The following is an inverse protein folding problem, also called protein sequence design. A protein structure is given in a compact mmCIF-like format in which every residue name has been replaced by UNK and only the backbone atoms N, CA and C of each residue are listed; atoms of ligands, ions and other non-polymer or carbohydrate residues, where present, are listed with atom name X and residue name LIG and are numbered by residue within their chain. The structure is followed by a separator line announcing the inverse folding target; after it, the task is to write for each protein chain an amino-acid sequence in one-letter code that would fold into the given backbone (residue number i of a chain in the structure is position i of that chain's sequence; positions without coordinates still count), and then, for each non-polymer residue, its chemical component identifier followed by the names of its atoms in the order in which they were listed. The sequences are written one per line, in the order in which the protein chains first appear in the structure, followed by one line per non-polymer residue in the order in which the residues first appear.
data_IF_760792266653
#
_entry.id   IF_760792266653
#
_cell.length_a   1.000
_cell.length_b   1.000
_cell.length_c   1.000
_cell.angle_alpha   90.00
_cell.angle_beta   90.00
_cell.angle_gamma   90.00
#
_symmetry.space_group_name_H-M   'P 1'
#
loop_
_entity.id
_entity.type
_entity.pdbx_description
1 polymer ?
#
# COMPACT_ATOMS: atom_id res chain seq x y z
N UNK A 1 -29.36 -28.83 -41.64
CA UNK A 1 -28.95 -28.83 -39.98
C UNK A 1 -27.28 -28.99 -40.14
N UNK A 2 -26.55 -29.28 -41.02
CA UNK A 2 -24.62 -29.49 -41.01
C UNK A 2 -23.95 -27.85 -41.07
N UNK A 3 -24.64 -26.65 -41.88
CA UNK A 3 -24.03 -25.79 -41.73
C UNK A 3 -23.87 -24.92 -40.52
N UNK A 4 -25.55 -24.67 -39.71
CA UNK A 4 -25.61 -24.27 -38.66
C UNK A 4 -24.52 -24.77 -37.25
N UNK A 5 -24.98 -26.07 -37.47
CA UNK A 5 -23.89 -26.58 -37.00
C UNK A 5 -22.34 -26.61 -36.26
N UNK A 6 -22.12 -26.19 -37.93
CA UNK A 6 -20.75 -25.98 -38.19
C UNK A 6 -20.27 -24.32 -38.10
N UNK A 7 -21.13 -23.44 -38.22
CA UNK A 7 -21.13 -21.85 -37.46
C UNK A 7 -20.93 -22.09 -36.02
N UNK A 8 -21.60 -22.72 -35.69
CA UNK A 8 -21.62 -23.04 -33.78
C UNK A 8 -20.69 -23.75 -33.28
N UNK A 9 -20.06 -24.55 -34.14
CA UNK A 9 -18.93 -25.18 -34.00
C UNK A 9 -17.80 -24.69 -33.89
N UNK A 10 -17.55 -24.08 -34.96
CA UNK A 10 -16.53 -22.32 -35.28
C UNK A 10 -16.51 -21.04 -34.53
N UNK A 11 -17.82 -21.24 -33.64
CA UNK A 11 -18.03 -19.72 -32.92
C UNK A 11 -17.01 -20.24 -31.56
N UNK A 12 -17.74 -21.52 -31.12
CA UNK A 12 -16.86 -22.44 -29.98
C UNK A 12 -15.31 -22.31 -29.79
N UNK A 13 -14.97 -22.77 -31.13
CA UNK A 13 -12.88 -22.84 -31.09
C UNK A 13 -12.87 -21.60 -31.11
N UNK A 14 -13.40 -20.23 -31.60
CA UNK A 14 -13.03 -18.99 -31.86
C UNK A 14 -13.12 -18.53 -29.99
N UNK A 15 -14.20 -18.93 -29.46
CA UNK A 15 -14.00 -18.56 -27.92
C UNK A 15 -13.16 -19.69 -27.12
N UNK A 16 -12.76 -19.97 -27.24
CA UNK A 16 -11.61 -21.38 -26.82
C UNK A 16 -10.47 -21.06 -27.23
N UNK A 17 -10.18 -20.55 -28.33
CA UNK A 17 -8.90 -19.81 -28.68
C UNK A 17 -8.96 -18.65 -27.68
N UNK A 18 -10.09 -17.68 -27.60
CA UNK A 18 -9.78 -16.42 -26.74
C UNK A 18 -9.57 -16.54 -25.43
N UNK A 19 -10.41 -17.70 -24.76
CA UNK A 19 -10.04 -17.91 -23.34
C UNK A 19 -8.66 -18.42 -23.51
N UNK A 20 -8.22 -19.29 -24.47
CA UNK A 20 -6.18 -19.79 -24.26
C UNK A 20 -5.98 -18.64 -24.29
N UNK A 21 -5.76 -18.21 -25.16
CA UNK A 21 -4.93 -16.85 -25.44
C UNK A 21 -4.93 -16.11 -24.29
N UNK A 22 -5.57 -15.71 -23.50
CA UNK A 22 -5.72 -15.10 -21.91
C UNK A 22 -5.69 -16.27 -20.77
N UNK A 23 -5.63 -17.37 -20.99
CA UNK A 23 -5.65 -17.96 -19.79
C UNK A 23 -4.87 -17.86 -18.69
N UNK A 24 -3.66 -17.51 -18.50
CA UNK A 24 -2.95 -17.18 -17.51
C UNK A 24 -3.40 -15.94 -17.13
N UNK A 25 -3.69 -14.81 -17.44
CA UNK A 25 -4.28 -13.57 -16.75
C UNK A 25 -5.87 -13.86 -16.05
N UNK A 26 -6.51 -15.07 -17.11
CA UNK A 26 -8.10 -15.14 -16.35
C UNK A 26 -7.97 -15.89 -15.45
N UNK A 27 -7.05 -17.06 -15.09
CA UNK A 27 -6.54 -17.93 -13.66
C UNK A 27 -5.70 -17.31 -12.83
N UNK A 28 -5.02 -15.54 -12.67
CA UNK A 28 -4.68 -15.26 -12.05
C UNK A 28 -5.92 -14.63 -11.42
N UNK A 29 -6.64 -13.92 -12.06
CA UNK A 29 -7.90 -13.35 -11.61
C UNK A 29 -9.10 -14.31 -10.76
N UNK A 30 -9.06 -15.25 -10.96
CA UNK A 30 -9.51 -16.65 -10.74
C UNK A 30 -9.31 -16.78 -9.22
N UNK A 31 -7.60 -16.87 -9.15
CA UNK A 31 -6.61 -17.44 -8.41
C UNK A 31 -7.21 -16.47 -6.60
N UNK A 32 -7.55 -15.10 -7.38
CA UNK A 32 -7.45 -13.74 -6.28
C UNK A 32 -8.41 -14.20 -5.24
N UNK A 33 -8.17 -13.78 -4.03
CA UNK A 33 -9.20 -14.33 -2.93
C UNK A 33 -10.71 -13.34 -2.98
N UNK A 34 -12.09 -13.46 -2.84
CA UNK A 34 -13.14 -12.78 -3.10
C UNK A 34 -13.57 -12.89 -1.74
N UNK A 35 -13.99 -11.67 -1.43
CA UNK A 35 -14.26 -11.05 0.13
C UNK A 35 -15.46 -11.58 0.28
N UNK A 36 -16.19 -12.10 1.41
CA UNK A 36 -17.94 -11.89 1.83
C UNK A 36 -18.39 -10.87 1.84
N UNK A 37 -17.61 -9.69 2.58
CA UNK A 37 -18.03 -8.62 3.16
C UNK A 37 -17.47 -7.35 2.28
N UNK A 38 -17.84 -6.31 1.96
CA UNK A 38 -17.11 -5.03 1.87
C UNK A 38 -15.97 -4.69 2.58
N UNK A 39 -15.42 -4.74 2.18
CA UNK A 39 -13.66 -4.44 3.09
C UNK A 39 -12.80 -2.72 2.89
N UNK A 40 -12.91 -2.74 3.92
CA UNK A 40 -12.09 -1.31 3.92
C UNK A 40 -10.70 -1.18 4.82
N UNK A 41 -9.76 -0.64 4.22
CA UNK A 41 -8.45 -0.49 5.09
C UNK A 41 -8.36 1.07 4.49
N UNK A 42 -7.60 1.50 5.44
CA UNK A 42 -6.99 3.03 5.83
C UNK A 42 -5.48 2.99 5.43
N UNK A 43 -4.61 3.46 4.49
CA UNK A 43 -3.19 3.21 5.10
C UNK A 43 -2.58 4.79 4.92
N UNK A 44 -2.14 5.10 5.99
CA UNK A 44 -1.66 6.79 5.70
C UNK A 44 -0.23 6.53 6.33
N UNK A 45 0.61 6.75 5.18
CA UNK A 45 2.02 6.85 5.29
C UNK A 45 3.07 7.95 5.77
N UNK A 46 3.85 8.11 5.92
CA UNK A 46 5.30 8.95 6.70
C UNK A 46 5.27 8.93 8.03
N UNK A 47 4.01 8.60 9.06
CA UNK A 47 4.11 8.91 10.28
C UNK A 47 5.35 8.51 11.33
N UNK A 48 5.52 9.00 12.18
CA UNK A 48 6.83 8.98 12.82
C UNK A 48 8.12 9.79 13.22
N UNK A 49 9.71 9.46 12.96
CA UNK A 49 9.86 10.29 13.42
C UNK A 49 10.07 11.72 12.40
N UNK A 50 10.17 12.66 12.49
CA UNK A 50 9.50 14.31 12.17
C UNK A 50 9.03 15.28 12.72
N UNK A 51 8.24 16.04 12.33
CA UNK A 51 8.05 17.11 12.55
C UNK A 51 6.71 16.63 13.84
N UNK A 52 7.16 17.50 15.12
CA UNK A 52 6.09 17.34 16.46
C UNK A 52 4.76 17.88 16.30
N UNK A 53 4.38 17.99 14.97
CA UNK A 53 2.72 18.88 15.28
C UNK A 53 2.23 17.56 14.78
N UNK A 54 2.48 16.63 13.99
CA UNK A 54 2.34 15.36 14.31
C UNK A 54 1.43 14.45 15.36
N UNK A 55 1.83 15.12 16.49
CA UNK A 55 1.06 14.42 18.02
C UNK A 55 -0.20 14.74 17.80
N UNK A 56 -0.62 16.05 17.10
CA UNK A 56 -2.13 16.66 17.57
C UNK A 56 -3.16 16.58 16.34
N UNK A 57 -2.26 16.10 15.12
CA UNK A 57 -2.83 15.34 14.04
C UNK A 57 -3.23 14.10 14.16
N UNK A 58 -2.34 13.06 14.96
CA UNK A 58 -2.72 11.75 14.91
C UNK A 58 -3.71 11.44 16.39
N UNK A 59 -4.31 12.56 16.93
CA UNK A 59 -4.75 12.36 18.26
C UNK A 59 -6.44 12.54 17.58
N UNK A 60 -6.54 13.52 17.09
CA UNK A 60 -7.24 14.36 15.93
C UNK A 60 -7.94 13.14 15.25
N UNK A 61 -7.06 12.65 14.15
CA UNK A 61 -7.36 11.28 13.39
C UNK A 61 -8.18 10.40 14.79
N UNK A 62 -7.32 9.55 15.69
CA UNK A 62 -8.24 8.95 16.43
C UNK A 62 -9.36 8.86 16.86
N UNK A 63 -9.76 10.25 17.50
CA UNK A 63 -10.84 10.66 18.14
C UNK A 63 -11.68 10.82 16.68
N UNK A 64 -11.73 11.28 15.85
CA UNK A 64 -12.41 11.04 14.11
C UNK A 64 -12.93 9.63 14.24
N UNK A 65 -11.90 8.64 14.01
CA UNK A 65 -12.20 7.38 13.80
C UNK A 65 -12.91 6.65 14.68
N UNK A 66 -12.75 7.08 16.22
CA UNK A 66 -13.98 6.43 16.75
C UNK A 66 -15.10 6.71 16.56
N UNK A 67 -15.63 7.45 15.98
CA UNK A 67 -16.77 7.83 15.78
C UNK A 67 -17.40 7.27 14.72
N UNK A 68 -16.57 6.94 13.77
CA UNK A 68 -16.86 6.10 13.06
C UNK A 68 -16.90 4.34 13.18
N UNK A 69 -18.29 3.74 12.99
CA UNK A 69 -18.21 2.55 13.00
C UNK A 69 -18.80 1.69 12.13
N UNK A 70 -19.03 0.28 11.85
CA UNK A 70 -18.92 -0.48 10.85
C UNK A 70 -20.28 -1.07 11.64
N UNK A 71 -20.84 -2.24 11.13
CA UNK A 71 -21.96 -2.55 11.25
C UNK A 71 -21.59 -3.72 12.73
N UNK A 72 -20.74 -3.93 12.74
CA UNK A 72 -20.23 -5.24 14.32
C UNK A 72 -19.73 -3.74 15.47
N UNK A 73 -20.00 -2.73 15.41
CA UNK A 73 -19.55 -1.43 16.35
C UNK A 73 -18.30 -1.19 16.33
N UNK A 74 -17.39 -2.25 15.02
CA UNK A 74 -15.38 -1.69 15.08
C UNK A 74 -15.80 -0.51 14.77
N UNK A 75 -14.25 0.70 15.99
CA UNK A 75 -14.12 1.65 14.93
C UNK A 75 -13.41 1.78 13.62
N UNK A 76 -13.30 2.67 12.59
CA UNK A 76 -12.71 2.52 11.44
C UNK A 76 -10.93 2.73 12.49
N UNK A 77 -10.33 1.78 11.54
CA UNK A 77 -8.82 1.44 11.57
C UNK A 77 -8.05 2.44 10.29
N UNK A 78 -6.97 2.66 11.08
CA UNK A 78 -6.29 3.66 9.94
C UNK A 78 -4.82 3.13 10.35
N UNK A 79 -4.33 2.38 9.39
CA UNK A 79 -2.81 1.76 9.29
C UNK A 79 -1.80 3.13 8.77
N UNK A 80 -0.82 2.88 10.03
CA UNK A 80 0.05 4.30 9.96
C UNK A 80 1.57 3.34 9.53
N UNK A 81 1.63 3.94 8.19
CA UNK A 81 2.87 3.97 7.32
C UNK A 81 4.16 4.42 8.52
N UNK A 82 4.72 3.57 9.43
CA UNK A 82 6.05 4.60 9.94
C UNK A 82 7.37 4.32 9.46
N UNK A 83 7.37 5.49 9.83
CA UNK A 83 9.32 5.42 9.22
C UNK A 83 10.23 6.14 10.70
N UNK A 84 10.59 5.31 10.85
CA UNK A 84 11.81 4.95 12.20
C UNK A 84 12.69 5.99 12.71
N UNK A 85 13.18 6.71 11.75
CA UNK A 85 14.28 8.18 12.11
C UNK A 85 14.10 9.50 11.17
N UNK A 86 15.37 9.58 11.07
CA UNK A 86 15.02 11.24 10.59
C UNK A 86 17.11 11.44 10.96
N UNK A 87 17.15 12.57 9.59
CA UNK A 87 18.52 12.66 10.20
C UNK A 87 18.86 13.39 11.42
N UNK A 88 19.67 13.71 12.46
CA UNK A 88 20.22 14.50 12.93
C UNK A 88 21.11 15.37 12.56
N UNK A 89 20.52 16.62 12.22
CA UNK A 89 21.17 17.47 10.88
C UNK A 89 22.01 18.29 12.20
N UNK A 90 22.18 18.71 13.13
CA UNK A 90 23.20 19.26 13.91
C UNK A 90 24.66 18.79 14.80
N UNK A 91 24.11 16.70 14.32
CA UNK A 91 24.77 16.37 14.34
C UNK A 91 25.79 15.81 12.72
N UNK A 92 24.94 15.93 12.05
CA UNK A 92 25.36 15.84 10.52
C UNK A 92 26.57 17.06 9.76
N UNK A 93 26.14 18.13 10.92
CA UNK A 93 26.50 19.38 10.04
C UNK A 93 27.47 19.78 10.73
N UNK A 94 27.95 19.70 12.53
CA UNK A 94 29.40 18.99 12.78
C UNK A 94 30.48 18.48 12.22
N UNK A 95 29.98 17.32 11.69
CA UNK A 95 30.73 16.28 11.10
C UNK A 95 30.67 16.55 9.62
N UNK A 96 30.36 17.65 9.15
CA UNK A 96 30.68 18.93 7.96
C UNK A 96 30.07 17.64 6.50
N UNK A 97 28.93 16.88 7.17
CA UNK A 97 27.82 16.11 6.00
C UNK A 97 29.12 14.75 5.30
N UNK A 98 29.75 14.54 6.12
CA UNK A 98 30.58 13.26 5.82
C UNK A 98 29.90 12.29 6.51
N UNK A 99 29.54 12.07 7.44
CA UNK A 99 28.85 10.99 8.78
C UNK A 99 27.35 11.24 8.47
N UNK A 100 26.52 9.89 8.64
CA UNK A 100 25.09 10.32 8.85
C UNK A 100 25.65 10.26 10.19
N UNK A 101 23.96 10.52 10.69
CA UNK A 101 23.65 10.36 12.50
C UNK A 101 22.34 10.47 12.15
N UNK A 102 21.57 9.95 13.06
CA UNK A 102 19.77 9.12 13.14
C UNK A 102 19.55 9.91 14.20
N UNK A 103 18.31 10.82 14.12
CA UNK A 103 17.41 10.78 15.18
C UNK A 103 16.30 10.02 15.10
N UNK A 104 16.31 8.81 15.94
CA UNK A 104 15.16 7.55 15.78
C UNK A 104 14.05 8.02 16.39
N UNK A 105 13.29 7.56 16.20
CA UNK A 105 11.71 7.63 16.66
C UNK A 105 11.43 7.76 18.38
N UNK A 106 12.64 6.47 19.13
CA UNK A 106 12.50 6.80 20.41
C UNK A 106 13.01 7.41 21.14
N UNK A 107 13.82 8.56 20.89
CA UNK A 107 14.29 9.94 21.06
C UNK A 107 12.98 10.88 21.81
N UNK A 108 13.47 11.82 23.04
CA UNK A 108 12.65 12.99 23.74
C UNK A 108 12.29 12.87 22.80
N UNK A 109 12.40 14.17 22.05
CA UNK A 109 11.88 14.92 20.93
C UNK A 109 10.46 14.37 20.33
N UNK A 110 10.52 12.95 20.01
CA UNK A 110 9.03 12.14 19.25
C UNK A 110 8.25 11.52 20.52
N UNK A 111 8.73 11.83 22.46
CA UNK A 111 7.66 11.67 22.89
C UNK A 111 5.87 11.43 22.72
N UNK A 112 5.71 12.91 22.17
CA UNK A 112 3.88 13.23 22.30
C UNK A 112 3.57 12.30 21.02
N UNK A 113 4.23 12.28 19.67
CA UNK A 113 3.97 11.20 18.74
C UNK A 113 4.16 10.07 19.08
N UNK A 114 5.19 9.36 19.92
CA UNK A 114 4.91 8.12 19.87
C UNK A 114 3.63 7.23 21.04
N UNK A 115 3.42 8.52 21.75
CA UNK A 115 2.29 8.72 23.11
C UNK A 115 1.11 8.67 22.11
N UNK A 116 1.12 9.56 21.30
CA UNK A 116 -0.33 9.62 20.33
C UNK A 116 -0.85 8.40 19.50
N UNK A 117 0.63 7.77 18.90
CA UNK A 117 0.53 6.73 18.19
C UNK A 117 -0.13 5.27 19.07
N UNK A 118 0.40 5.12 20.27
CA UNK A 118 0.64 4.39 20.76
C UNK A 118 -1.24 4.27 22.18
N UNK A 119 -1.56 5.42 22.16
CA UNK A 119 -2.95 5.16 22.61
C UNK A 119 -4.30 5.16 21.42
N UNK A 120 -4.01 5.44 20.45
CA UNK A 120 -4.55 5.12 19.00
C UNK A 120 -4.53 3.52 18.94
N UNK A 121 -3.82 3.11 18.83
CA UNK A 121 -3.39 2.02 19.26
C UNK A 121 -3.89 0.90 20.26
N UNK A 122 -4.00 1.53 21.46
CA UNK A 122 -4.99 0.60 22.33
C UNK A 122 -6.39 1.10 22.48
N UNK A 123 -6.97 2.18 21.41
CA UNK A 123 -8.25 2.54 21.67
C UNK A 123 -8.71 1.61 20.23
N UNK A 124 -7.45 1.01 19.70
CA UNK A 124 -8.41 0.29 17.89
C UNK A 124 -8.50 0.67 17.24
N UNK A 125 -8.39 2.17 16.64
CA UNK A 125 -8.30 3.15 15.89
C UNK A 125 -6.80 3.08 14.75
N UNK A 126 -5.66 3.01 15.69
CA UNK A 126 -3.94 3.07 14.83
C UNK A 126 -4.05 0.79 14.96
N UNK A 127 -3.44 0.83 13.60
CA UNK A 127 -2.49 -0.35 13.40
C UNK A 127 -1.49 -0.06 12.60
N UNK A 128 0.19 -0.22 13.20
CA UNK A 128 1.57 0.64 12.46
C UNK A 128 1.61 -0.77 11.63
N UNK A 129 2.60 0.29 10.75
CA UNK A 129 3.35 -0.75 9.60
C UNK A 129 4.83 -0.37 8.95
N UNK A 130 5.45 -1.06 8.74
CA UNK A 130 7.39 -0.58 8.68
C UNK A 130 6.89 -0.17 7.16
N UNK A 131 7.18 1.25 7.36
CA UNK A 131 7.61 2.50 5.89
C UNK A 131 8.90 2.59 5.92
N UNK A 132 10.00 1.64 6.74
CA UNK A 132 11.32 1.92 6.40
C UNK A 132 11.75 2.35 7.61
N UNK A 133 13.29 2.45 7.73
CA UNK A 133 13.82 3.18 8.67
C UNK A 133 13.73 4.86 8.53
N UNK A 134 14.13 5.12 7.34
CA UNK A 134 14.02 6.46 6.92
C UNK A 134 13.34 6.24 5.13
N UNK A 135 13.14 7.88 5.16
CA UNK A 135 12.73 7.87 3.64
C UNK A 135 13.99 7.50 2.53
N UNK A 136 14.58 7.13 2.58
CA UNK A 136 15.60 7.51 1.79
C UNK A 136 16.94 6.52 2.24
N UNK A 137 18.49 6.10 0.84
CA UNK A 137 19.68 5.41 1.75
C UNK A 137 20.25 6.24 2.14
N UNK A 138 20.51 6.41 3.32
CA UNK A 138 21.40 7.39 3.94
C UNK A 138 23.11 7.59 3.26
N UNK A 139 23.77 6.55 2.93
CA UNK A 139 24.76 7.09 1.93
C UNK A 139 24.43 7.64 0.65
N UNK A 140 23.16 7.26 0.31
CA UNK A 140 23.09 7.60 -1.08
C UNK A 140 22.58 9.22 -0.97
N UNK A 141 21.80 10.00 0.29
CA UNK A 141 21.74 11.04 0.52
C UNK A 141 22.83 11.58 0.84
N UNK A 142 23.87 11.20 1.61
CA UNK A 142 25.21 11.90 1.68
C UNK A 142 25.86 12.22 0.37
N UNK A 143 25.72 11.27 -0.18
CA UNK A 143 26.56 11.28 -1.83
C UNK A 143 26.42 12.53 -2.21
N UNK A 144 24.91 12.74 -2.46
CA UNK A 144 23.78 13.79 -3.24
C UNK A 144 24.25 15.54 -2.56
N UNK A 145 24.12 14.92 -1.31
CA UNK A 145 24.94 16.49 -0.27
C UNK A 145 25.72 16.69 -0.96
N UNK A 146 27.02 16.07 -1.08
CA UNK A 146 28.17 16.79 -1.79
C UNK A 146 28.10 17.55 -3.16
N UNK A 147 27.26 17.07 -3.60
CA UNK A 147 26.77 17.98 -5.32
C UNK A 147 25.84 18.78 -5.09
N UNK A 148 24.67 18.84 -4.15
CA UNK A 148 23.31 19.53 -3.91
C UNK A 148 23.65 20.28 -3.16
N UNK A 149 23.35 21.74 -2.94
CA UNK A 149 23.35 22.63 -1.85
C UNK A 149 22.18 22.53 -1.27
N UNK A 150 21.29 22.51 -1.73
CA UNK A 150 19.42 22.64 -1.03
C UNK A 150 19.39 20.94 -0.20
N UNK A 151 19.93 19.85 -0.61
CA UNK A 151 19.89 18.69 -0.30
C UNK A 151 20.90 18.60 0.77
N UNK A 152 21.89 19.52 1.09
CA UNK A 152 23.36 19.58 1.87
C UNK A 152 22.45 20.57 3.14
N UNK A 153 21.78 21.61 2.76
CA UNK A 153 20.86 22.77 3.56
C UNK A 153 19.78 21.30 4.56
N UNK A 154 19.03 20.58 3.62
CA UNK A 154 17.98 19.50 4.09
C UNK A 154 18.50 18.85 5.35
N UNK A 155 19.22 18.32 5.04
CA UNK A 155 20.27 17.26 5.36
C UNK A 155 20.83 17.44 7.41
N UNK A 156 21.14 18.85 6.74
CA UNK A 156 21.82 20.02 7.65
C UNK A 156 21.03 20.49 8.82
N UNK A 157 19.82 20.27 8.55
CA UNK A 157 18.63 21.39 9.40
C UNK A 157 18.79 20.75 10.33
N UNK A 158 18.79 22.20 11.33
CA UNK A 158 18.72 21.88 12.97
C UNK A 158 17.29 21.36 13.63
N UNK A 159 16.13 21.66 12.86
CA UNK A 159 14.67 20.64 12.89
C UNK A 159 14.31 19.50 12.01
N UNK A 160 13.96 18.11 12.70
CA UNK A 160 13.56 17.45 12.05
C UNK A 160 12.93 17.91 10.49
N UNK A 161 13.45 17.65 9.32
CA UNK A 161 12.94 18.22 8.42
C UNK A 161 11.66 16.72 7.30
N UNK A 162 10.98 17.84 6.85
CA UNK A 162 10.00 17.05 6.17
C UNK A 162 10.40 16.32 4.65
N UNK A 163 10.62 14.91 4.44
CA UNK A 163 10.96 13.81 3.72
C UNK A 163 10.31 14.04 2.24
N UNK A 164 8.90 15.09 2.15
CA UNK A 164 8.38 15.30 0.87
C UNK A 164 9.32 16.59 0.51
N UNK A 165 9.89 17.20 1.42
CA UNK A 165 10.77 18.37 0.81
C UNK A 165 12.19 17.83 -0.28
N UNK A 166 12.27 16.66 0.01
CA UNK A 166 13.64 16.19 -0.68
C UNK A 166 13.42 15.89 -2.39
N UNK A 167 14.01 16.08 -3.18
CA UNK A 167 13.88 15.95 -4.46
C UNK A 167 13.30 14.22 -4.61
N UNK A 168 12.65 14.02 -5.16
CA UNK A 168 11.73 12.86 -5.18
C UNK A 168 12.16 11.48 -5.46
N UNK A 169 13.47 11.38 -6.01
CA UNK A 169 14.46 10.11 -6.87
C UNK A 169 15.28 10.01 -5.09
N UNK A 170 15.58 10.60 -4.60
CA UNK A 170 16.41 10.42 -3.32
C UNK A 170 15.51 10.05 -1.82
N UNK A 171 13.60 10.49 -2.27
CA UNK A 171 13.01 9.59 -1.59
C UNK A 171 12.68 7.75 -1.69
N UNK A 172 13.77 7.13 -1.37
CA UNK A 172 13.73 5.67 -2.47
C UNK A 172 14.95 5.01 -0.92
N UNK A 173 14.02 3.92 -0.35
CA UNK A 173 14.93 3.14 0.66
C UNK A 173 15.70 2.38 0.33
N UNK A 174 15.67 2.12 -1.19
CA UNK A 174 16.20 0.13 -1.39
C UNK A 174 17.08 0.43 -2.23
N UNK A 175 17.04 1.50 -2.81
CA UNK A 175 18.27 1.98 -4.12
C UNK A 175 18.79 2.76 -4.08
N UNK A 176 20.28 2.67 -4.72
CA UNK A 176 21.17 3.66 -4.54
C UNK A 176 20.62 4.97 -5.10
N UNK A 177 19.81 6.11 -5.09
CA UNK A 177 19.88 7.22 -5.97
C UNK A 177 20.51 8.55 -6.09
N UNK A 178 21.48 8.00 -5.60
CA UNK A 178 22.94 9.40 -5.72
C UNK A 178 22.69 9.37 -7.24
N UNK A 179 22.67 8.71 -8.18
CA UNK A 179 22.56 8.85 -9.42
C UNK A 179 21.54 8.65 -10.50
N UNK A 180 21.07 8.82 -11.60
CA UNK A 180 19.99 8.77 -12.13
C UNK A 180 20.29 7.63 -13.79
N UNK A 181 19.88 6.68 -14.24
CA UNK A 181 19.19 6.10 -13.10
C UNK A 181 19.95 5.39 -11.75
N UNK A 182 19.14 5.27 -10.83
CA UNK A 182 19.03 4.00 -9.38
C UNK A 182 19.63 3.03 -9.86
N UNK A 183 21.09 3.02 -8.73
CA UNK A 183 21.34 1.34 -8.98
C UNK A 183 20.99 0.32 -7.52
N UNK A 184 20.84 -0.75 -7.96
CA UNK A 184 20.64 -1.76 -7.02
C UNK A 184 21.72 -1.72 -5.86
N UNK A 185 21.22 -1.85 -5.08
CA UNK A 185 21.95 -2.21 -3.72
C UNK A 185 22.53 -3.52 -3.16
N UNK A 186 23.45 -3.78 -2.63
CA UNK A 186 24.42 -4.75 -2.41
C UNK A 186 23.14 -5.91 -1.16
N UNK A 187 22.84 -7.45 -2.35
CA UNK A 187 21.87 -7.94 -1.18
C UNK A 187 22.24 -7.87 0.64
N UNK A 188 23.86 -7.99 0.93
CA UNK A 188 24.14 -8.24 2.06
C UNK A 188 23.75 -6.56 2.76
N UNK A 189 23.61 -5.96 2.53
CA UNK A 189 23.52 -4.20 3.31
C UNK A 189 21.77 -4.08 3.04
N UNK A 190 21.13 -4.86 2.29
CA UNK A 190 19.89 -5.03 2.20
C UNK A 190 19.18 -5.90 3.38
N UNK A 191 19.59 -6.82 3.48
CA UNK A 191 19.41 -7.97 4.72
C UNK A 191 19.73 -7.18 6.24
N UNK A 192 20.54 -6.27 6.08
CA UNK A 192 21.52 -5.78 7.47
C UNK A 192 20.44 -4.71 8.00
N UNK A 193 19.97 -3.93 6.66
CA UNK A 193 18.97 -2.87 6.67
C UNK A 193 17.88 -3.27 7.25
N UNK A 194 17.42 -4.22 7.06
CA UNK A 194 16.08 -4.86 7.27
C UNK A 194 15.99 -5.61 8.28
N UNK A 195 17.32 -6.14 9.08
CA UNK A 195 16.87 -6.61 10.27
C UNK A 195 17.08 -5.87 11.26
N UNK A 196 18.04 -4.10 10.69
CA UNK A 196 17.90 -3.38 11.77
C UNK A 196 16.97 -2.65 12.32
N UNK A 197 16.58 -2.32 10.98
CA UNK A 197 14.59 -1.63 10.95
C UNK A 197 13.71 -2.66 11.49
N UNK A 198 13.44 -4.00 11.72
CA UNK A 198 12.79 -4.70 12.48
C UNK A 198 13.02 -4.46 14.10
N UNK A 199 14.30 -4.71 14.21
CA UNK A 199 14.70 -4.27 15.62
C UNK A 199 14.45 -3.42 15.75
N UNK A 200 14.91 -1.88 15.49
CA UNK A 200 14.25 -0.63 15.83
C UNK A 200 12.45 -0.75 15.78
N UNK A 201 12.04 -0.72 15.28
CA UNK A 201 10.60 -0.88 14.74
C UNK A 201 9.93 -1.91 16.61
N UNK A 202 10.92 -3.40 16.43
CA UNK A 202 10.24 -3.69 18.07
C UNK A 202 10.74 -2.92 19.58
N UNK A 203 12.06 -2.28 18.85
CA UNK A 203 12.17 -1.46 20.39
C UNK A 203 11.30 -0.41 20.82
N UNK A 204 10.50 -0.02 19.48
CA UNK A 204 9.15 1.48 19.41
C UNK A 204 7.97 0.37 20.39
N UNK A 205 7.28 -0.37 18.99
CA UNK A 205 6.32 -1.19 19.27
C UNK A 205 6.14 -2.39 20.58
N UNK A 206 7.10 -3.26 20.60
CA UNK A 206 7.11 -4.28 21.22
C UNK A 206 7.56 -5.19 20.32
N UNK A 207 6.50 -5.53 19.57
CA UNK A 207 6.55 -6.55 18.53
C UNK A 207 7.21 -6.29 17.00
N UNK A 208 7.63 -7.27 16.58
CA UNK A 208 8.51 -7.69 15.27
C UNK A 208 7.26 -6.80 14.13
N UNK A 209 7.64 -5.81 13.02
CA UNK A 209 6.94 -5.65 12.11
C UNK A 209 6.45 -7.00 11.09
N UNK A 210 5.07 -6.81 11.15
CA UNK A 210 4.18 -7.79 9.92
C UNK A 210 3.97 -7.74 8.71
N UNK A 211 4.02 -6.46 8.68
CA UNK A 211 3.58 -5.68 7.42
C UNK A 211 4.32 -4.44 6.97
N UNK A 212 5.38 -4.57 5.61
CA UNK A 212 5.76 -3.84 5.18
C UNK A 212 5.40 -3.21 3.83
N UNK A 213 5.45 -1.75 4.05
CA UNK A 213 5.21 -0.72 2.69
C UNK A 213 6.39 0.32 2.18
N UNK A 214 6.90 -0.37 0.80
CA UNK A 214 8.24 0.57 0.78
C UNK A 214 8.23 2.08 0.46
N UNK A 215 8.87 2.76 0.79
CA UNK A 215 8.41 4.51 0.37
C UNK A 215 8.96 4.42 -1.03
N UNK A 216 7.74 4.98 -1.67
CA UNK A 216 7.36 5.29 -2.77
C UNK A 216 7.04 4.12 -3.63
N UNK A 217 7.21 3.17 -3.58
CA UNK A 217 7.21 1.72 -4.15
C UNK A 217 8.08 1.17 -5.03
N UNK A 218 9.44 1.84 -4.49
CA UNK A 218 10.75 1.30 -5.20
C UNK A 218 11.40 0.05 -3.94
N UNK A 219 11.22 -1.46 -4.37
CA UNK A 219 11.89 -2.45 -3.49
C UNK A 219 12.40 -3.23 -5.16
N UNK A 220 13.17 -4.24 -4.44
CA UNK A 220 13.54 -6.16 -5.02
C UNK A 220 12.98 -7.33 -4.54
N UNK A 221 12.99 -8.02 -4.95
CA UNK A 221 12.99 -9.39 -4.42
C UNK A 221 13.96 -9.92 -3.32
N UNK A 222 15.35 -9.20 -3.42
CA UNK A 222 16.50 -8.83 -2.67
C UNK A 222 15.99 -8.18 -1.03
N UNK A 223 14.95 -7.30 -1.05
CA UNK A 223 14.28 -6.57 -0.45
C UNK A 223 12.73 -7.87 0.45
N UNK A 224 12.16 -7.66 -0.43
CA UNK A 224 11.23 -9.00 0.13
C UNK A 224 11.87 -9.94 0.43
N UNK A 225 12.87 -10.97 0.51
CA UNK A 225 13.94 -11.75 1.23
C UNK A 225 14.01 -11.32 2.23
N UNK A 226 14.76 -10.34 2.06
CA UNK A 226 14.90 -9.50 3.91
C UNK A 226 13.58 -9.37 4.46
N UNK A 227 13.10 -8.73 3.97
CA UNK A 227 11.82 -8.67 5.05
C UNK A 227 11.19 -9.93 5.64
N UNK A 228 10.92 -10.96 4.81
CA UNK A 228 10.66 -11.87 5.44
C UNK A 228 11.15 -12.83 5.96
N UNK A 229 12.91 -12.51 6.28
CA UNK A 229 13.73 -13.39 7.28
C UNK A 229 13.35 -11.74 8.71
N UNK A 230 12.78 -10.69 8.55
CA UNK A 230 12.48 -9.84 9.67
C UNK A 230 11.21 -10.31 10.36
N UNK A 231 10.55 -11.43 9.85
CA UNK A 231 9.01 -11.38 10.14
C UNK A 231 7.89 -10.62 9.34
N UNK A 232 7.99 -10.61 8.43
CA UNK A 232 7.04 -9.15 7.44
C UNK A 232 6.11 -10.53 6.98
N UNK A 233 4.68 -10.60 6.94
CA UNK A 233 3.76 -11.01 6.45
C UNK A 233 3.14 -10.76 5.07
N UNK A 234 3.23 -9.63 5.34
CA UNK A 234 2.74 -9.10 4.39
C UNK A 234 3.33 -7.81 3.65
N UNK A 235 3.38 -7.80 1.80
CA UNK A 235 3.52 -6.98 1.65
C UNK A 235 2.50 -6.18 0.65
N UNK A 236 2.56 -4.31 0.98
CA UNK A 236 1.73 -3.75 0.45
C UNK A 236 2.31 -3.08 -0.96
N UNK A 237 1.48 -3.03 -2.14
CA UNK A 237 2.13 -2.82 -3.65
C UNK A 237 1.12 -1.91 -4.02
N UNK A 238 1.65 -1.22 -5.20
CA UNK A 238 0.64 -0.50 -6.36
C UNK A 238 0.32 -1.49 -7.34
N UNK A 239 0.33 -2.59 -7.06
CA UNK A 239 0.10 -3.79 -7.83
C UNK A 239 1.31 -3.96 -8.96
N UNK A 240 2.36 -3.43 -8.90
CA UNK A 240 3.43 -3.77 -9.51
C UNK A 240 4.64 -3.78 -8.65
N UNK A 241 6.06 -3.92 -9.28
CA UNK A 241 6.96 -3.81 -8.78
C UNK A 241 8.29 -3.27 -9.58
N UNK A 242 8.41 -1.85 -9.18
CA UNK A 242 9.35 -0.71 -9.76
C UNK A 242 10.48 -1.41 -8.87
N UNK A 243 11.52 -1.43 -9.70
CA UNK A 243 12.99 -2.13 -9.45
C UNK A 243 13.76 -0.81 -9.02
N UNK A 244 13.64 0.17 -9.78
CA UNK A 244 14.85 1.45 -9.59
C UNK A 244 13.85 2.92 -10.14
N UNK A 245 14.51 3.85 -9.94
CA UNK A 245 14.56 5.27 -10.56
C UNK A 245 14.78 5.29 -11.77
N UNK A 246 14.41 5.80 -12.48
CA UNK A 246 14.79 6.07 -14.41
C UNK A 246 15.71 7.29 -14.51
N UNK A 247 16.25 7.53 -15.68
CA UNK A 247 16.71 8.72 -15.78
C UNK A 247 15.95 10.54 -15.28
N UNK A 248 14.76 9.96 -15.27
CA UNK A 248 14.04 11.43 -14.84
C UNK A 248 13.88 11.02 -13.43
N UNK A 249 14.23 10.07 -12.48
CA UNK A 249 13.92 10.21 -11.18
C UNK A 249 12.39 9.62 -10.48
N UNK A 250 11.80 9.01 -11.60
CA UNK A 250 10.67 8.14 -11.51
C UNK A 250 10.48 6.76 -11.47
N UNK A 251 9.69 6.38 -10.39
CA UNK A 251 9.73 4.52 -10.11
C UNK A 251 9.63 3.78 -11.91
N UNK A 252 11.08 3.29 -11.75
CA UNK A 252 11.23 3.02 -13.11
C UNK A 252 11.38 1.36 -13.25
N UNK A 253 12.11 0.51 -14.42
CA UNK A 253 12.73 -0.91 -14.23
C UNK A 253 11.55 -1.98 -13.68
N UNK A 254 10.53 -1.94 -13.76
CA UNK A 254 9.05 -2.69 -13.29
C UNK A 254 9.59 -3.85 -13.83
N UNK A 255 9.35 -4.86 -13.09
CA UNK A 255 9.68 -6.31 -13.04
C UNK A 255 8.55 -7.36 -13.04
N UNK A 256 7.69 -7.05 -11.99
CA UNK A 256 6.43 -7.57 -11.54
C UNK A 256 5.27 -7.27 -12.01
N UNK A 257 4.45 -7.75 -11.97
CA UNK A 257 2.94 -7.15 -11.27
C UNK A 257 2.25 -7.69 -10.75
N UNK A 258 1.48 -8.01 -9.70
CA UNK A 258 1.29 -8.62 -8.47
C UNK A 258 -0.39 -7.99 -8.42
N UNK A 259 -1.31 -9.16 -7.68
CA UNK A 259 -2.56 -9.29 -7.02
C UNK A 259 -2.49 -9.41 -5.74
N UNK A 260 -3.66 -9.28 -5.40
CA UNK A 260 -3.62 -9.10 -3.90
C UNK A 260 -3.98 -11.08 -3.26
N UNK A 261 -3.34 -11.04 -2.52
CA UNK A 261 -3.20 -13.15 -2.21
C UNK A 261 -2.21 -13.97 -2.52
N UNK A 262 -1.58 -13.02 -3.57
CA UNK A 262 -0.41 -14.01 -4.42
C UNK A 262 1.26 -13.82 -3.43
N UNK A 263 1.61 -14.47 -3.19
CA UNK A 263 2.97 -14.62 -2.48
C UNK A 263 3.73 -14.53 -3.44
N UNK A 264 4.81 -13.79 -2.39
CA UNK A 264 6.03 -13.47 -3.23
C UNK A 264 6.87 -14.65 -3.23
N UNK A 265 7.66 -15.38 -4.02
CA UNK A 265 8.74 -16.26 -3.59
C UNK A 265 9.66 -16.76 -2.12
N UNK A 266 9.81 -15.65 -1.60
CA UNK A 266 9.94 -15.33 -0.34
C UNK A 266 9.25 -15.61 0.63
N UNK A 267 7.85 -15.93 0.59
CA UNK A 267 6.97 -15.94 1.54
C UNK A 267 5.84 -14.98 1.75
N UNK A 268 6.37 -13.65 1.60
CA UNK A 268 5.13 -12.69 2.08
C UNK A 268 3.88 -12.59 1.08
N UNK A 269 3.20 -12.44 1.79
CA UNK A 269 1.64 -12.38 0.84
C UNK A 269 1.69 -10.82 0.49
N UNK A 270 1.27 -10.36 -1.01
CA UNK A 270 0.88 -9.00 -1.79
C UNK A 270 -0.65 -8.70 -1.04
N UNK A 271 -0.66 -7.34 -0.75
CA UNK A 271 -1.60 -7.19 -0.79
C UNK A 271 -1.64 -5.41 -1.52
N UNK A 272 -2.83 -5.42 -2.45
CA UNK A 272 -2.88 -4.26 -3.34
C UNK A 272 -3.72 -3.21 -3.11
N UNK A 273 -2.72 -2.21 -2.97
CA UNK A 273 -3.57 -0.84 -2.68
C UNK A 273 -3.27 0.32 -3.91
N UNK A 274 -4.61 0.07 -4.25
CA UNK A 274 -4.41 1.39 -5.42
C UNK A 274 -5.74 1.94 -5.99
N UNK A 275 -6.25 2.60 -4.46
CA UNK A 275 -7.73 3.75 -4.24
C UNK A 275 -6.68 4.88 -3.69
N UNK A 276 -6.24 5.79 -4.05
CA UNK A 276 -5.35 7.33 -4.06
C UNK A 276 -6.66 8.20 -3.62
N UNK A 277 -6.20 8.51 -2.15
CA UNK A 277 -7.13 9.79 -1.42
C UNK A 277 -6.04 10.76 -0.48
N UNK A 278 -5.82 12.11 -1.51
CA UNK A 278 -5.27 13.13 -0.83
C UNK A 278 -6.08 13.95 -1.08
N UNK A 279 -6.62 14.45 0.27
CA UNK A 279 -7.80 15.72 0.32
C UNK A 279 -7.23 17.15 -0.02
N UNK A 280 -5.80 17.18 0.81
CA UNK A 280 -5.11 17.94 0.84
C UNK A 280 -4.63 18.13 -1.01
N UNK A 281 -4.58 17.99 -1.27
CA UNK A 281 -4.27 17.67 -3.11
C UNK A 281 -5.78 18.17 -4.19
N UNK A 282 -6.45 18.21 -3.43
CA UNK A 282 -8.33 18.61 -3.87
C UNK A 282 -9.06 17.43 -4.60
N UNK A 283 -8.46 15.86 -3.97
CA UNK A 283 -9.44 15.28 -4.30
C UNK A 283 -10.59 14.90 -3.16
N UNK A 284 -11.77 14.30 -4.01
CA UNK A 284 -12.89 14.89 -2.73
C UNK A 284 -13.59 13.22 -2.30
N UNK A 285 -13.99 13.64 -1.28
CA UNK A 285 -14.69 12.28 -0.62
C UNK A 285 -14.99 10.91 -1.46
N UNK A 286 -15.52 11.79 -2.07
CA UNK A 286 -16.39 10.44 -3.31
C UNK A 286 -15.26 9.32 -3.52
N UNK A 287 -14.26 9.56 -3.83
CA UNK A 287 -12.91 8.76 -4.24
C UNK A 287 -12.95 7.93 -3.42
N UNK A 288 -13.04 7.49 -1.86
CA UNK A 288 -13.12 6.63 -0.88
C UNK A 288 -14.67 5.47 -1.56
N UNK A 289 -15.74 6.26 -1.44
CA UNK A 289 -17.06 5.12 -1.38
C UNK A 289 -16.79 4.77 -3.21
N UNK A 290 -16.04 4.88 -4.10
CA UNK A 290 -16.04 5.01 -5.65
C UNK A 290 -15.46 3.63 -5.40
N UNK A 291 -14.07 3.92 -4.85
CA UNK A 291 -13.05 2.93 -4.58
C UNK A 291 -13.73 1.15 -3.93
N UNK A 292 -14.25 1.98 -2.86
CA UNK A 292 -15.34 0.54 -2.48
C UNK A 292 -15.48 0.12 -3.03
N UNK A 293 -16.77 0.46 -3.40
CA UNK A 293 -17.89 -0.15 -4.84
C UNK A 293 -17.55 -1.28 -5.28
N UNK A 294 -16.41 -0.16 -6.48
CA UNK A 294 -15.31 -0.79 -7.56
C UNK A 294 -14.76 -2.53 -6.79
N UNK A 295 -14.13 -2.26 -5.90
CA UNK A 295 -13.28 -3.49 -5.04
C UNK A 295 -14.24 -4.04 -4.20
N UNK A 296 -15.58 -3.86 -3.97
CA UNK A 296 -16.58 -4.92 -3.75
C UNK A 296 -17.49 -5.91 -4.85
N UNK A 297 -17.62 -4.55 -6.23
CA UNK A 297 -18.32 -5.69 -6.99
C UNK A 297 -17.09 -6.84 -7.46
N UNK A 298 -15.68 -6.47 -7.32
CA UNK A 298 -14.65 -7.26 -7.75
C UNK A 298 -14.60 -8.64 -6.64
N UNK A 299 -15.20 -8.79 -5.32
CA UNK A 299 -14.83 -9.29 -4.36
C UNK A 299 -13.74 -8.72 -3.71
N UNK A 300 -12.86 -7.80 -3.52
CA UNK A 300 -11.67 -7.26 -3.34
C UNK A 300 -11.81 -6.47 -2.27
N UNK A 301 -11.57 -6.57 -0.95
CA UNK A 301 -10.71 -5.43 -0.51
C UNK A 301 -10.46 -4.02 -1.17
N UNK A 302 -11.12 -2.72 0.02
CA UNK A 302 -10.71 -1.66 -1.03
C UNK A 302 -9.28 -0.88 0.18
N UNK A 303 -7.98 -1.46 -0.28
CA UNK A 303 -7.28 -0.55 0.43
C UNK A 303 -6.89 1.10 -0.22
N UNK A 304 -7.09 1.91 0.94
CA UNK A 304 -6.94 3.29 0.47
C UNK A 304 -5.64 3.89 0.97
N UNK A 305 -4.96 4.32 0.07
CA UNK A 305 -3.62 5.41 0.26
C UNK A 305 -4.01 6.97 0.76
N UNK A 306 -3.62 7.07 1.93
CA UNK A 306 -3.15 9.02 2.12
C UNK A 306 -1.97 8.86 3.00
N UNK A 307 -1.78 10.37 2.99
CA UNK A 307 -0.27 10.37 3.68
C UNK A 307 -0.54 11.81 4.77
N UNK A 308 0.29 11.46 5.32
CA UNK A 308 0.23 11.97 7.01
C UNK A 308 0.16 13.64 6.33
N UNK A 309 0.47 14.36 4.89
CA UNK A 309 0.94 15.79 5.20
C UNK A 309 -0.79 16.26 4.52
N UNK A 310 -1.76 15.01 4.66
CA UNK A 310 -3.24 15.86 4.46
C UNK A 310 -3.30 16.24 5.60
N UNK A 311 -3.13 15.71 7.00
CA UNK A 311 -3.31 16.23 8.00
C UNK A 311 -2.55 17.12 8.91
N UNK A 312 -1.58 17.32 7.99
CA UNK A 312 -0.58 18.43 8.53
C UNK A 312 -0.82 19.80 7.90
N UNK A 313 -1.03 19.64 6.61
CA UNK A 313 -1.19 20.88 6.18
C UNK A 313 -2.63 21.82 5.66
N UNK A 314 -3.35 20.53 5.89
CA UNK A 314 -4.96 20.75 5.57
C UNK A 314 -5.21 19.77 6.72
N UNK A 315 -5.15 20.15 8.30
CA UNK A 315 -6.08 19.05 9.13
C UNK A 315 -7.46 18.95 8.98
N UNK A 316 -8.32 20.47 9.00
CA UNK A 316 -9.22 20.68 9.04
C UNK A 316 -10.06 19.84 7.86
N UNK A 317 -9.89 20.46 6.41
CA UNK A 317 -10.50 19.99 5.59
C UNK A 317 -10.07 18.36 5.08
N UNK A 318 -8.94 18.05 5.37
CA UNK A 318 -8.94 16.21 4.89
C UNK A 318 -9.09 15.32 5.97
N UNK A 319 -9.64 15.95 7.59
CA UNK A 319 -10.06 15.29 8.56
C UNK A 319 -11.97 15.21 7.66
N UNK A 320 -12.42 16.39 7.53
CA UNK A 320 -13.95 16.43 7.28
C UNK A 320 -13.94 15.52 6.13
N UNK A 321 -13.19 15.57 5.19
CA UNK A 321 -13.22 14.94 3.53
C UNK A 321 -12.69 13.30 4.01
N UNK A 322 -11.97 12.90 4.85
CA UNK A 322 -12.11 11.55 5.37
C UNK A 322 -13.48 11.02 6.15
N UNK A 323 -14.28 12.16 7.05
CA UNK A 323 -15.62 11.44 7.51
C UNK A 323 -16.19 11.35 6.95
N UNK A 324 -16.55 12.25 5.97
CA UNK A 324 -17.87 12.12 5.06
C UNK A 324 -17.42 11.30 3.91
N UNK A 325 -16.57 10.62 3.38
CA UNK A 325 -16.21 9.75 3.17
C UNK A 325 -16.44 8.60 3.53
N UNK A 326 -15.85 7.97 4.90
CA UNK A 326 -16.53 7.23 5.64
C UNK A 326 -17.67 7.07 5.62
N UNK A 327 -18.65 7.64 5.94
CA UNK A 327 -19.69 7.88 6.24
C UNK A 327 -20.59 7.35 5.30
N UNK A 328 -20.59 7.82 4.01
CA UNK A 328 -20.75 7.28 2.76
C UNK A 328 -20.92 6.36 2.43
N UNK A 329 -19.67 5.90 2.72
CA UNK A 329 -19.24 4.43 2.68
C UNK A 329 -19.79 3.28 3.24
N UNK A 330 -20.32 3.76 4.33
CA UNK A 330 -21.18 2.87 5.56
C UNK A 330 -22.58 3.02 4.83
N UNK A 331 -22.93 4.19 4.85
CA UNK A 331 -24.69 4.15 4.32
C UNK A 331 -25.07 3.71 2.78
N UNK A 332 -23.47 3.54 2.10
CA UNK A 332 -23.62 3.16 1.06
C UNK A 332 -24.05 1.59 0.98
N UNK A 333 -22.71 1.11 1.80
CA UNK A 333 -22.52 -0.21 2.10
C UNK A 333 -22.86 -0.99 3.59
N UNK A 334 -23.78 -0.84 4.06
CA UNK A 334 -24.00 -1.08 5.46
C UNK A 334 -23.73 -2.55 6.27
N UNK A 335 -23.08 -3.24 4.91
CA UNK A 335 -22.24 -4.67 5.32
C UNK A 335 -20.66 -4.52 5.62
N UNK A 336 -20.62 -3.49 5.22
CA UNK A 336 -19.24 -2.67 5.47
C UNK A 336 -18.06 -3.28 6.54
N UNK A 337 -16.47 -3.26 6.47
CA UNK A 337 -16.37 -3.71 7.47
C UNK A 337 -14.92 -3.25 7.64
N UNK A 338 -14.19 -2.79 8.51
CA UNK A 338 -12.95 -2.14 9.30
C UNK A 338 -11.92 -2.93 9.01
N UNK A 339 -10.69 -3.30 8.71
CA UNK A 339 -9.74 -3.81 8.70
C UNK A 339 -8.46 -3.08 8.84
N UNK A 340 -7.55 -3.57 9.47
CA UNK A 340 -5.81 -3.71 8.91
C UNK A 340 -5.52 -4.38 8.12
N UNK A 341 -4.38 -4.22 7.31
CA UNK A 341 -3.44 -5.23 6.48
C UNK A 341 -3.11 -6.19 6.89
N UNK A 342 -2.82 -6.58 8.36
CA UNK A 342 -2.60 -8.09 9.02
C UNK A 342 -3.62 -8.68 9.16
N UNK A 343 -4.99 -8.14 9.80
CA UNK A 343 -6.19 -8.93 9.59
C UNK A 343 -6.63 -9.54 8.15
N UNK A 344 -6.60 -8.27 7.16
CA UNK A 344 -7.29 -9.08 6.34
C UNK A 344 -5.70 -10.10 5.39
N UNK A 345 -4.50 -9.61 5.60
CA UNK A 345 -4.05 -11.23 5.23
C UNK A 345 -3.75 -12.73 5.55
N UNK A 346 -4.14 -12.20 6.98
CA UNK A 346 -4.21 -13.78 7.88
C UNK A 346 -5.64 -14.37 7.69
N UNK A 347 -6.57 -13.70 7.23
CA UNK A 347 -7.93 -14.16 7.02
C UNK A 347 -7.98 -14.79 5.42
N UNK A 348 -7.39 -13.87 4.28
CA UNK A 348 -6.99 -14.55 3.37
C UNK A 348 -5.82 -15.69 2.74
N UNK A 349 -5.15 -15.69 3.93
CA UNK A 349 -3.87 -16.93 3.65
C UNK A 349 -4.65 -17.90 4.63
N UNK A 350 -5.18 -17.81 5.34
CA UNK A 350 -6.36 -18.97 6.18
C UNK A 350 -7.26 -19.60 5.40
N UNK A 351 -8.11 -18.77 4.62
CA UNK A 351 -8.79 -18.73 3.73
C UNK A 351 -10.55 -18.97 4.84
N UNK A 352 -9.83 -17.81 6.07
CA UNK A 352 -11.26 -17.83 7.26
C UNK A 352 -12.25 -17.99 6.21
N UNK A 353 -13.56 -18.62 7.01
CA UNK A 353 -14.82 -18.67 5.99
C UNK A 353 -15.48 -17.59 6.58
N UNK A 354 -15.66 -16.99 7.14
CA UNK A 354 -15.87 -15.83 8.08
C UNK A 354 -15.74 -14.32 7.05
N UNK A 355 -14.39 -14.15 6.30
CA UNK A 355 -13.97 -13.73 5.40
C UNK A 355 -14.12 -13.71 4.16
N UNK A 356 -14.15 -15.40 3.69
CA UNK A 356 -13.45 -15.58 2.70
C UNK A 356 -14.45 -16.36 1.80
N UNK A 357 -14.89 -16.42 0.32
CA UNK A 357 -16.17 -16.64 -0.31
C UNK A 357 -15.75 -18.05 -1.03
N UNK A 358 -15.93 -19.01 -0.65
CA UNK A 358 -15.65 -20.20 -1.21
C UNK A 358 -16.66 -20.48 -2.60
N UNK A 359 -18.14 -20.55 -2.28
CA UNK A 359 -19.18 -20.74 -3.18
C UNK A 359 -18.51 -20.39 -4.39
N UNK A 360 -19.36 -21.01 -5.97
CA UNK A 360 -19.22 -21.15 -7.10
C UNK A 360 -19.62 -19.58 -7.44
N UNK A 361 -20.64 -19.30 -7.15
CA UNK A 361 -21.59 -18.17 -7.81
C UNK A 361 -21.19 -16.99 -7.35
N UNK A 362 -20.65 -16.64 -6.20
CA UNK A 362 -20.28 -15.32 -5.56
C UNK A 362 -18.88 -15.07 -6.56
N UNK A 363 -18.06 -16.17 -6.33
CA UNK A 363 -17.01 -15.95 -6.72
C UNK A 363 -16.48 -15.81 -8.59
N UNK A 364 -17.66 -16.41 -9.24
CA UNK A 364 -17.67 -16.08 -10.43
C UNK A 364 -18.40 -14.44 -10.86
N UNK A 365 -19.26 -14.25 -9.91
CA UNK A 365 -19.76 -12.83 -9.76
C UNK A 365 -18.29 -12.03 -10.03
N UNK A 366 -17.53 -12.19 -9.25
CA UNK A 366 -16.58 -11.28 -8.84
C UNK A 366 -15.24 -11.44 -9.39
N UNK A 367 -15.33 -12.55 -10.07
CA UNK A 367 -13.91 -12.88 -10.99
C UNK A 367 -14.49 -12.10 -12.33
N UNK A 368 -15.90 -12.39 -13.07
CA UNK A 368 -16.57 -11.25 -14.13
C UNK A 368 -16.08 -9.64 -14.19
N UNK A 369 -16.04 -9.47 -12.83
CA UNK A 369 -15.73 -8.20 -12.45
C UNK A 369 -14.73 -7.84 -12.71
N UNK A 370 -13.49 -8.45 -12.22
CA UNK A 370 -12.21 -8.34 -12.36
C UNK A 370 -11.57 -8.44 -14.23
N UNK A 371 -12.43 -9.03 -14.98
CA UNK A 371 -12.06 -9.18 -16.35
C UNK A 371 -12.19 -8.06 -17.01
N UNK A 372 -12.98 -7.30 -16.71
CA UNK A 372 -13.09 -5.36 -17.01
C UNK A 372 -11.50 -4.71 -16.89
N UNK A 373 -10.53 -5.30 -15.91
CA UNK A 373 -9.22 -5.11 -15.81
C UNK A 373 -8.01 -5.97 -16.75
N UNK A 374 -8.33 -6.16 -17.63
CA UNK A 374 -7.99 -7.17 -19.02
C UNK A 374 -8.32 -6.25 -19.84
N UNK A 375 -7.75 -4.81 -20.51
CA UNK A 375 -8.51 -4.33 -21.40
C UNK A 375 -8.28 -5.26 -22.55
N UNK A 376 -6.99 -5.71 -22.80
CA UNK A 376 -7.10 -6.65 -24.07
C UNK A 376 -8.34 -7.55 -24.03
N UNK A 377 -8.09 -8.56 -23.11
CA UNK A 377 -9.66 -9.41 -23.13
C UNK A 377 -11.02 -8.95 -23.04
N UNK A 378 -11.02 -7.91 -23.17
CA UNK A 378 -12.15 -7.31 -22.72
C UNK A 378 -12.76 -6.99 -23.94
N UNK A 379 -12.01 -6.45 -24.96
CA UNK A 379 -11.99 -6.12 -25.98
C UNK A 379 -12.14 -7.23 -27.22
N UNK A 380 -11.00 -8.14 -27.31
CA UNK A 380 -11.60 -9.43 -27.76
C UNK A 380 -12.83 -10.37 -27.44
N UNK A 381 -12.90 -10.07 -26.07
CA UNK A 381 -14.08 -10.84 -25.60
C UNK A 381 -15.19 -10.02 -26.56
N UNK A 382 -15.18 -8.93 -26.40
CA UNK A 382 -16.57 -8.12 -27.20
C UNK A 382 -16.19 -8.62 -28.83
N UNK A 383 -15.27 -8.60 -29.51
CA UNK A 383 -15.50 -8.53 -30.76
C UNK A 383 -15.73 -10.30 -31.22
N UNK A 384 -15.77 -11.07 -30.67
CA UNK A 384 -15.70 -12.76 -30.47
C UNK A 384 -17.06 -12.60 -30.60
N UNK A 385 -18.11 -12.27 -29.69
CA UNK A 385 -19.01 -12.63 -28.80
C UNK A 385 -19.07 -12.96 -27.74
N UNK A 386 -17.37 -13.08 -27.34
CA UNK A 386 -17.83 -14.09 -25.92
C UNK A 386 -18.31 -13.20 -24.36
N UNK A 387 -17.98 -11.78 -24.95
CA UNK A 387 -18.71 -11.34 -23.81
C UNK A 387 -20.13 -11.54 -23.24
N UNK A 388 -20.94 -11.78 -24.27
CA UNK A 388 -22.37 -12.05 -24.00
C UNK A 388 -22.94 -13.31 -23.53
N UNK A 389 -22.23 -14.63 -23.34
CA UNK A 389 -22.34 -15.78 -22.35
C UNK A 389 -21.76 -15.20 -21.16
N UNK A 390 -20.77 -14.89 -21.73
CA UNK A 390 -20.02 -14.69 -19.75
C UNK A 390 -20.86 -13.30 -19.20
N UNK A 391 -21.67 -12.50 -19.67
CA UNK A 391 -22.71 -11.52 -19.08
C UNK A 391 -24.03 -12.78 -18.52
N UNK A 392 -24.52 -13.31 -19.36
CA UNK A 392 -25.67 -14.23 -18.73
C UNK A 392 -24.93 -15.14 -17.87
N UNK A 393 -23.99 -16.01 -17.48
CA UNK A 393 -23.60 -16.74 -16.63
C UNK A 393 -22.91 -15.87 -15.22
N UNK A 394 -23.16 -14.37 -15.56
CA UNK A 394 -22.69 -13.77 -14.33
C UNK A 394 -23.91 -12.82 -13.91
N UNK A 395 -25.29 -13.29 -14.29
CA UNK A 395 -26.74 -13.00 -14.27
C UNK A 395 -27.54 -13.57 -13.42
N UNK A 396 -26.97 -15.14 -13.67
CA UNK A 396 -27.40 -16.53 -13.16
C UNK A 396 -26.31 -16.77 -12.18
N UNK A 397 -25.71 -16.37 -11.30
CA UNK A 397 -24.62 -16.45 -10.76
C UNK A 397 -25.05 -15.23 -9.39
#
# INVERSE_FOLDING_TARGET
MTALALAFAMLLLVWAGVLLAFAAPLAARWREPVLRQPVLVIESDDWGAGPPAQADALRRLAASLQRVRDGSGRPAVMTLGVVLEVPDGARIAAAGCAEYHALTLVDVRFDAVRAAMTEGIRAGVFAPQLHGQCHYWPPALLAAAQADADVRAWLAAAEPAATEDLPSHLQSRWVDASVLPSRALAAAAIRQAAAAEAAAYRAIFGDTPQVAVATTFVWNDAVEAAWAQAGIEAVITPGRRATCRNARGQPGCVDATMLTGERAPAGPTYLVRDVYFEPALGQPPQRLLEGLQARTRQGRACLVETHRFNFLQAPDASLAALETGLTAALAACPGLRFLSPLELVRAVRERDPAWVESRLRPRFAAWRARLDEIPRFRRTARLSGLALPLAWLGRAA
#
